data_IF_382360550219
#
_entry.id   IF_382360550219
#
_cell.length_a   1.000
_cell.length_b   1.000
_cell.length_c   1.000
_cell.angle_alpha   90.00
_cell.angle_beta   90.00
_cell.angle_gamma   90.00
#
_symmetry.space_group_name_H-M   'P 1'
#
loop_
_entity.id
_entity.type
_entity.pdbx_description
1 polymer ?
#
# COMPACT_ATOMS: atom_id res chain seq x y z
N UNK A 1 10.56 1.69 -1.48
CA UNK A 1 9.96 2.74 -1.47
C UNK A 1 8.86 2.71 -0.08
N UNK A 2 9.07 3.60 0.92
CA UNK A 2 8.22 3.34 1.66
C UNK A 2 6.82 3.89 1.55
N UNK A 3 5.47 3.21 2.21
CA UNK A 3 3.98 3.45 1.83
C UNK A 3 3.15 3.23 2.75
N UNK A 4 1.85 4.34 3.01
CA UNK A 4 0.42 3.96 3.94
C UNK A 4 0.02 3.26 2.78
N UNK A 5 -0.57 2.59 3.16
CA UNK A 5 -1.96 1.82 2.37
C UNK A 5 -3.20 1.65 3.16
N UNK A 6 -3.73 1.40 3.09
CA UNK A 6 -5.21 0.61 3.75
C UNK A 6 -5.95 -0.29 3.15
N UNK A 7 -6.09 -1.34 4.07
CA UNK A 7 -6.58 -2.67 3.37
C UNK A 7 -7.85 -2.78 4.19
N UNK A 8 -8.73 -3.74 3.80
CA UNK A 8 -9.74 -4.40 4.68
C UNK A 8 -9.14 -5.54 5.32
N UNK A 9 -9.62 -5.64 6.54
CA UNK A 9 -9.02 -6.74 7.23
C UNK A 9 -10.75 -7.37 7.81
N UNK A 10 -10.95 -8.65 8.09
CA UNK A 10 -11.73 -9.24 8.75
C UNK A 10 -11.75 -9.15 10.48
N UNK A 11 -12.55 -8.97 10.88
CA UNK A 11 -12.26 -8.85 12.58
C UNK A 11 -12.01 -10.28 13.16
N UNK A 12 -13.24 -10.59 12.56
CA UNK A 12 -13.84 -12.40 13.27
C UNK A 12 -12.44 -13.03 11.86
N UNK A 13 -11.05 -13.19 11.81
CA UNK A 13 -10.12 -13.84 10.66
C UNK A 13 -10.06 -14.88 11.99
N UNK A 14 -9.96 -14.93 13.31
CA UNK A 14 -9.68 -15.82 14.31
C UNK A 14 -10.63 -16.61 14.48
N UNK A 15 -11.81 -16.13 14.13
CA UNK A 15 -12.78 -17.06 14.46
C UNK A 15 -13.36 -17.30 13.08
N UNK A 16 -13.11 -18.98 12.51
CA UNK A 16 -13.45 -19.16 11.01
C UNK A 16 -15.20 -19.04 10.72
N UNK A 17 -15.83 -19.06 12.01
CA UNK A 17 -17.20 -19.86 11.81
C UNK A 17 -18.24 -18.80 11.74
N UNK A 18 -17.45 -17.14 12.49
CA UNK A 18 -18.06 -16.21 12.27
C UNK A 18 -18.31 -15.35 10.87
N UNK A 19 -19.42 -14.48 10.81
CA UNK A 19 -19.80 -13.56 9.27
C UNK A 19 -18.33 -12.93 9.26
N UNK A 20 -17.96 -12.88 8.23
CA UNK A 20 -16.89 -11.81 7.74
C UNK A 20 -17.02 -10.39 8.15
N UNK A 21 -16.49 -9.31 8.81
CA UNK A 21 -16.92 -8.04 8.93
C UNK A 21 -15.75 -7.68 8.93
N UNK A 22 -15.48 -6.78 7.65
CA UNK A 22 -14.97 -6.07 6.75
C UNK A 22 -14.18 -4.64 8.19
N UNK A 23 -13.26 -4.46 7.75
CA UNK A 23 -13.41 -2.89 8.91
C UNK A 23 -11.72 -2.44 7.68
N UNK A 24 -11.92 -1.13 7.61
CA UNK A 24 -10.37 -0.43 6.61
C UNK A 24 -9.38 -0.17 8.32
N UNK A 25 -8.16 -0.85 7.98
CA UNK A 25 -7.19 -0.40 8.55
C UNK A 25 -6.23 -0.41 7.74
N UNK A 26 -5.42 0.76 8.45
CA UNK A 26 -4.10 1.63 7.66
C UNK A 26 -2.81 0.88 7.96
N UNK A 27 -1.86 0.46 7.31
CA UNK A 27 -0.91 -0.58 7.37
C UNK A 27 0.46 0.73 6.83
N UNK A 28 1.43 0.04 7.07
CA UNK A 28 3.00 0.64 6.43
C UNK A 28 3.21 -0.47 5.97
N UNK A 29 4.24 -0.62 4.59
CA UNK A 29 5.22 -1.35 3.80
C UNK A 29 6.21 -0.83 2.49
N UNK A 30 6.65 -1.73 2.23
CA UNK A 30 7.70 -1.14 1.18
C UNK A 30 7.53 -1.67 -0.09
N UNK A 31 7.20 -1.27 -1.24
CA UNK A 31 7.11 -1.54 -2.45
C UNK A 31 7.45 -1.75 -3.33
N UNK A 32 7.94 -3.06 -3.51
CA UNK A 32 8.50 -3.89 -4.25
C UNK A 32 8.17 -3.54 -5.97
N UNK A 33 7.21 -3.74 -5.76
CA UNK A 33 6.64 -4.24 -7.54
C UNK A 33 5.51 -3.34 -7.63
N UNK A 34 5.45 -2.75 -9.43
CA UNK A 34 4.08 -2.19 -9.86
C UNK A 34 3.80 -3.32 -11.07
N UNK A 35 2.69 -4.07 -11.21
CA UNK A 35 2.34 -4.82 -12.04
C UNK A 35 1.03 -4.28 -12.59
N UNK A 36 1.12 -4.15 -14.08
CA UNK A 36 0.41 -3.61 -14.98
C UNK A 36 -0.23 -4.68 -15.68
N UNK A 37 -1.35 -5.11 -15.27
CA UNK A 37 -2.14 -6.42 -16.22
C UNK A 37 -3.02 -5.69 -16.90
N UNK A 38 -3.36 -5.63 -17.90
CA UNK A 38 -4.36 -5.72 -19.26
C UNK A 38 -5.22 -7.01 -19.61
N UNK A 39 -6.30 -6.59 -18.73
CA UNK A 39 -7.53 -8.34 -19.00
C UNK A 39 -8.31 -7.89 -19.96
N UNK A 40 -8.49 -8.53 -20.92
CA UNK A 40 -9.08 -8.55 -22.06
C UNK A 40 -10.89 -8.49 -21.75
N UNK A 41 -11.89 -8.28 -22.30
CA UNK A 41 -12.97 -8.28 -21.93
C UNK A 41 -13.33 -9.58 -22.02
N UNK A 42 -14.13 -10.12 -19.97
CA UNK A 42 -14.08 -11.39 -19.90
C UNK A 42 -15.50 -11.12 -19.07
N UNK A 43 -16.42 -11.70 -20.13
CA UNK A 43 -17.98 -11.55 -18.86
C UNK A 43 -17.63 -12.88 -17.38
N UNK A 44 -16.59 -13.61 -17.61
CA UNK A 44 -16.76 -14.18 -16.31
C UNK A 44 -16.26 -13.29 -15.34
N UNK A 45 -15.61 -12.42 -15.74
CA UNK A 45 -14.97 -11.64 -14.41
C UNK A 45 -15.78 -9.83 -14.47
N UNK A 46 -17.01 -10.52 -14.74
CA UNK A 46 -18.35 -9.15 -14.90
C UNK A 46 -16.96 -7.91 -15.93
N UNK A 47 -16.30 -8.35 -16.85
CA UNK A 47 -15.39 -6.81 -17.49
C UNK A 47 -16.05 -6.92 -18.71
N UNK A 48 -16.82 -6.25 -19.43
CA UNK A 48 -17.75 -5.76 -20.09
C UNK A 48 -16.15 -4.92 -21.23
N UNK A 49 -16.20 -4.66 -20.95
CA UNK A 49 -14.57 -4.14 -21.87
C UNK A 49 -12.99 -4.77 -21.70
N UNK A 50 -12.10 -4.27 -22.36
CA UNK A 50 -10.62 -4.41 -21.81
C UNK A 50 -10.47 -3.59 -20.58
N UNK A 51 -10.45 -4.15 -19.27
CA UNK A 51 -9.67 -3.13 -18.73
C UNK A 51 -8.10 -3.12 -17.63
N UNK A 52 -7.26 -2.27 -17.86
CA UNK A 52 -6.02 -2.37 -17.09
C UNK A 52 -6.33 -2.69 -15.75
N UNK A 53 -5.54 -3.27 -14.74
CA UNK A 53 -5.57 -2.94 -13.80
C UNK A 53 -4.08 -2.64 -13.33
N UNK A 54 -3.83 -1.94 -11.93
CA UNK A 54 -2.61 -1.19 -11.73
C UNK A 54 -2.73 -2.21 -10.35
N UNK A 55 -1.56 -3.20 -9.80
CA UNK A 55 -1.49 -3.33 -8.70
C UNK A 55 -0.07 -3.31 -8.40
N UNK A 56 -0.02 -3.25 -7.32
CA UNK A 56 1.29 -2.83 -6.14
C UNK A 56 1.38 -3.91 -5.00
N UNK A 57 2.37 -4.34 -5.30
CA UNK A 57 3.35 -5.34 -4.39
C UNK A 57 4.00 -5.11 -3.46
N UNK A 58 3.56 -5.07 -1.90
CA UNK A 58 4.14 -4.55 -1.06
C UNK A 58 4.65 -5.41 0.14
N UNK A 59 5.56 -4.97 0.47
CA UNK A 59 6.31 -6.01 1.78
C UNK A 59 5.91 -5.34 2.92
N UNK A 60 4.73 -5.67 4.10
CA UNK A 60 4.62 -5.00 4.98
C UNK A 60 5.63 -4.90 6.06
N UNK A 61 5.21 -4.09 6.42
CA UNK A 61 6.10 -3.07 8.11
C UNK A 61 5.39 -4.26 9.30
N UNK A 62 5.83 -5.07 10.26
CA UNK A 62 5.42 -5.29 10.86
C UNK A 62 5.93 -4.78 12.61
N UNK A 63 5.66 -3.56 13.03
CA UNK A 63 6.70 -2.52 13.98
C UNK A 63 6.69 -3.48 15.36
N UNK A 64 6.09 -5.04 15.64
CA UNK A 64 6.08 -5.34 16.89
C UNK A 64 7.40 -6.16 17.15
N UNK A 65 7.97 -6.98 15.75
CA UNK A 65 9.10 -8.02 16.25
C UNK A 65 9.93 -8.05 15.07
N UNK A 66 11.18 -7.43 14.76
CA UNK A 66 12.03 -7.67 13.43
C UNK A 66 12.90 -9.15 13.46
N UNK A 67 11.96 -10.01 12.39
CA UNK A 67 12.97 -11.23 12.53
C UNK A 67 12.21 -11.85 11.13
N UNK A 68 11.10 -11.42 10.67
CA UNK A 68 10.97 -12.30 9.04
C UNK A 68 10.15 -10.41 8.58
N UNK A 69 10.60 -10.82 7.06
CA UNK A 69 10.37 -10.11 6.23
C UNK A 69 8.79 -10.38 6.15
N UNK A 70 7.70 -9.53 6.06
CA UNK A 70 6.73 -9.95 5.57
C UNK A 70 6.11 -10.68 4.35
N UNK A 71 4.80 -11.89 4.38
CA UNK A 71 5.20 -12.03 2.58
C UNK A 71 4.49 -10.82 2.16
N UNK A 72 4.85 -10.99 0.95
CA UNK A 72 4.32 -9.79 -0.27
C UNK A 72 2.69 -10.00 -0.85
N UNK A 73 2.15 -8.93 -0.26
CA UNK A 73 0.96 -8.63 -0.70
C UNK A 73 0.69 -7.80 -1.72
N UNK A 74 -0.37 -8.44 -2.26
CA UNK A 74 -0.86 -7.47 -4.07
C UNK A 74 -1.96 -6.58 -3.70
N UNK A 75 -2.01 -5.35 -3.80
CA UNK A 75 -3.07 -4.66 -3.57
C UNK A 75 -3.27 -3.82 -4.74
N UNK A 76 -4.43 -3.61 -4.77
CA UNK A 76 -4.67 -2.40 -5.84
C UNK A 76 -4.11 -0.55 -5.58
N UNK A 77 -3.29 -0.46 -6.71
CA UNK A 77 -2.55 1.01 -6.39
C UNK A 77 -3.51 1.77 -5.89
N UNK A 78 -4.32 1.76 -5.72
CA UNK A 78 -5.47 2.76 -5.39
C UNK A 78 -5.43 2.81 -3.90
N UNK A 79 -5.03 1.73 -3.43
CA UNK A 79 -5.13 1.40 -2.16
C UNK A 79 -4.31 2.28 -1.17
N UNK A 80 -2.73 2.62 -2.00
CA UNK A 80 -1.80 3.40 -1.52
C UNK A 80 -2.63 4.68 -1.11
N UNK A 81 -2.54 5.18 -0.35
CA UNK A 81 -2.18 6.69 0.21
C UNK A 81 -1.34 7.70 0.14
N UNK A 82 -0.49 7.16 0.71
CA UNK A 82 0.93 8.12 0.50
C UNK A 82 2.26 7.70 0.36
N UNK A 83 3.47 8.35 0.00
CA UNK A 83 4.74 7.49 0.58
C UNK A 83 5.25 8.34 1.62
N UNK A 84 5.79 7.66 2.53
CA UNK A 84 6.42 7.98 3.84
C UNK A 84 7.65 7.84 3.90
N UNK A 85 8.26 8.65 4.87
CA UNK A 85 9.78 8.74 4.86
C UNK A 85 10.09 8.06 6.42
N UNK A 86 10.68 7.32 6.95
CA UNK A 86 11.20 6.64 8.20
C UNK A 86 12.48 7.92 8.76
N UNK A 87 12.82 8.53 9.89
CA UNK A 87 13.92 9.04 10.61
C UNK A 87 14.28 8.32 11.58
N UNK A 88 15.87 8.17 11.99
CA UNK A 88 15.78 8.09 13.19
C UNK A 88 15.36 9.07 14.25
N UNK A 89 14.64 8.46 15.21
CA UNK A 89 14.28 9.52 16.28
C UNK A 89 15.01 9.06 17.76
N UNK A 90 15.86 8.07 17.52
CA UNK A 90 16.45 7.38 19.08
C UNK A 90 17.24 6.23 18.64
N UNK A 91 17.97 5.04 19.54
CA UNK A 91 18.91 3.89 20.00
C UNK A 91 17.85 3.20 19.05
N UNK A 92 16.64 3.35 19.36
CA UNK A 92 16.05 2.15 18.04
C UNK A 92 14.45 2.63 17.93
N UNK A 93 14.51 4.09 17.96
CA UNK A 93 13.43 4.30 17.25
C UNK A 93 13.21 5.07 15.85
N UNK A 94 11.87 4.64 15.62
CA UNK A 94 11.77 5.51 14.17
C UNK A 94 10.48 6.10 14.18
N UNK A 95 10.88 7.52 13.46
CA UNK A 95 9.51 8.22 13.10
C UNK A 95 8.89 8.17 11.98
N UNK A 96 7.67 7.75 11.40
CA UNK A 96 7.19 7.71 9.85
C UNK A 96 7.09 9.12 9.96
N UNK A 97 7.72 9.91 8.55
CA UNK A 97 7.11 11.07 8.20
C UNK A 97 6.42 10.70 7.33
N UNK A 98 4.39 11.02 6.79
CA UNK A 98 4.01 10.97 6.03
C UNK A 98 4.14 12.64 5.25
N UNK A 99 4.33 12.35 3.81
CA UNK A 99 4.28 13.33 3.40
C UNK A 99 2.92 13.73 2.76
N UNK A 100 1.69 13.37 2.91
CA UNK A 100 0.58 13.41 2.53
C UNK A 100 -0.18 14.83 2.26
N UNK A 101 0.24 15.77 2.86
CA UNK A 101 0.15 16.92 3.40
C UNK A 101 0.00 18.22 2.47
N UNK A 102 -0.74 19.19 1.97
CA UNK A 102 -1.27 20.81 1.39
C UNK A 102 0.19 21.04 0.75
N UNK A 103 1.71 20.60 1.42
CA UNK A 103 2.87 21.28 0.85
C UNK A 103 3.66 20.45 -0.04
N UNK A 104 2.82 19.52 -1.30
CA UNK A 104 3.82 18.77 -1.36
C UNK A 104 3.24 19.31 -3.37
N UNK A 105 3.95 20.12 -3.46
CA UNK A 105 4.09 20.32 -4.74
C UNK A 105 5.64 20.83 -5.09
N UNK A 106 6.99 20.08 -5.02
CA UNK A 106 7.95 20.50 -5.45
C UNK A 106 7.42 20.74 -6.86
N UNK A 107 7.29 21.38 -7.53
CA UNK A 107 8.01 22.14 -9.16
C UNK A 107 9.20 22.29 -9.44
N UNK A 108 9.92 21.73 -10.36
CA UNK A 108 11.17 21.99 -10.84
C UNK A 108 10.88 23.49 -11.36
N UNK A 109 11.69 24.39 -10.76
CA UNK A 109 12.30 25.63 -11.60
C UNK A 109 13.15 25.19 -12.51
N UNK A 110 12.59 25.48 -14.01
CA UNK A 110 13.64 25.13 -14.77
C UNK A 110 14.38 26.36 -14.55
N UNK A 111 15.42 26.74 -14.52
CA UNK A 111 16.45 27.94 -14.93
C UNK A 111 16.87 28.33 -16.37
N UNK A 112 16.06 28.75 -17.10
CA UNK A 112 16.36 29.40 -18.70
C UNK A 112 17.85 29.80 -18.60
N UNK A 113 18.79 28.94 -18.67
CA UNK A 113 19.85 29.98 -19.60
C UNK A 113 20.31 29.76 -21.03
#
# INVERSE_FOLDING_TARGET
MFLQFDALIDKNAKNRRAEIQEEKQTFFGCLQHIFVVDLPAASELGLEKQTTFILAGIEQFNFSYYSKLAPLEVLDITCIQCLVGRVVAGPSQWAIIDRSGTLERSYYVTSDH
#
